data_IF_731101564733
#
_entry.id   IF_731101564733
#
_cell.length_a   1.000
_cell.length_b   1.000
_cell.length_c   1.000
_cell.angle_alpha   90.00
_cell.angle_beta   90.00
_cell.angle_gamma   90.00
#
_symmetry.space_group_name_H-M   'P 1'
#
loop_
_entity.id
_entity.type
_entity.pdbx_description
1 polymer ?
#
# COMPACT_ATOMS: atom_id res chain seq x y z
N UNK A 1 5.07 -5.46 19.88
CA UNK A 1 4.01 -4.89 19.69
C UNK A 1 4.15 -3.26 19.65
N UNK A 2 4.14 -3.19 18.21
CA UNK A 2 4.15 -1.77 17.99
C UNK A 2 2.60 -1.27 18.24
N UNK A 3 2.45 -0.17 18.96
CA UNK A 3 1.16 0.58 19.04
C UNK A 3 1.06 1.91 18.03
N UNK A 4 -0.22 1.51 16.25
CA UNK A 4 -0.15 2.66 15.55
C UNK A 4 -0.97 3.92 16.64
N UNK A 5 0.16 4.73 16.88
CA UNK A 5 -0.56 5.66 17.33
C UNK A 5 -1.45 6.82 16.70
N UNK A 6 -1.65 6.90 15.16
CA UNK A 6 -1.38 7.72 14.18
C UNK A 6 -3.23 7.24 13.91
N UNK A 7 -4.00 8.28 13.56
CA UNK A 7 -5.02 8.81 13.11
C UNK A 7 -5.40 7.84 11.40
N UNK A 8 -6.06 6.99 11.30
CA UNK A 8 -6.28 6.08 9.77
C UNK A 8 -7.77 6.11 9.80
N UNK A 9 -7.65 7.28 8.51
CA UNK A 9 -9.28 7.12 7.88
C UNK A 9 -9.57 6.77 6.44
N UNK A 10 -10.05 5.81 6.32
CA UNK A 10 -10.27 5.20 4.66
C UNK A 10 -11.37 5.90 3.80
N UNK A 11 -12.06 6.48 3.17
CA UNK A 11 -13.24 6.88 2.45
C UNK A 11 -14.33 5.49 2.38
N UNK A 12 -15.32 5.16 2.30
CA UNK A 12 -15.93 4.24 2.05
C UNK A 12 -16.17 4.49 0.71
N UNK A 13 -15.99 3.93 -0.28
CA UNK A 13 -16.74 3.18 -1.48
C UNK A 13 -17.84 3.04 -1.23
N UNK A 14 -18.97 3.78 -2.18
CA UNK A 14 -19.98 2.91 -2.84
C UNK A 14 -19.92 2.25 -4.22
N UNK A 15 -20.28 1.47 -3.92
CA UNK A 15 -20.41 0.35 -4.53
C UNK A 15 -20.74 0.71 -6.30
N UNK A 16 -21.86 1.79 -6.15
CA UNK A 16 -22.49 2.24 -7.23
C UNK A 16 -21.92 4.06 -7.84
N UNK A 17 -21.55 4.38 -7.25
CA UNK A 17 -20.76 5.76 -7.57
C UNK A 17 -19.12 5.66 -7.76
N UNK A 18 -18.92 4.89 -6.90
CA UNK A 18 -17.48 4.94 -6.38
C UNK A 18 -17.45 5.45 -4.91
N UNK A 19 -15.77 5.87 -4.95
CA UNK A 19 -15.22 6.75 -3.90
C UNK A 19 -15.16 8.45 -4.40
N UNK A 20 -15.75 9.58 -4.20
CA UNK A 20 -15.35 10.60 -4.63
C UNK A 20 -14.70 11.65 -3.90
N UNK A 21 -14.61 10.73 -2.46
CA UNK A 21 -13.10 11.32 -1.23
C UNK A 21 -12.13 11.29 -2.11
N UNK A 22 -11.44 12.38 -2.80
CA UNK A 22 -9.84 12.43 -3.32
C UNK A 22 -9.13 12.59 -2.15
N UNK A 23 -9.39 12.20 -1.31
CA UNK A 23 -8.49 12.14 0.28
C UNK A 23 -8.23 10.94 1.25
N UNK A 24 -7.56 10.52 1.91
CA UNK A 24 -7.24 9.83 2.86
C UNK A 24 -7.20 10.44 4.18
N UNK A 25 -6.83 9.77 5.32
CA UNK A 25 -6.31 10.62 6.65
C UNK A 25 -5.35 8.95 6.90
N UNK A 26 -4.19 9.21 6.84
CA UNK A 26 -2.99 8.03 7.13
C UNK A 26 -2.09 8.38 8.03
N UNK A 27 -2.03 8.12 9.07
CA UNK A 27 -0.75 8.57 10.49
C UNK A 27 -0.71 9.83 10.49
N UNK A 28 -2.22 10.26 11.02
CA UNK A 28 -2.54 12.12 11.27
C UNK A 28 -1.88 12.84 9.93
N UNK A 29 -1.97 12.23 8.62
CA UNK A 29 -1.42 13.22 7.40
C UNK A 29 -2.90 13.32 6.33
N UNK A 30 -2.95 13.96 5.48
CA UNK A 30 -4.23 14.27 4.80
C UNK A 30 -3.16 14.19 3.21
N UNK A 31 -3.91 12.75 3.01
CA UNK A 31 -3.23 12.66 1.39
C UNK A 31 -4.04 12.94 0.47
N UNK A 32 -4.14 13.64 -0.59
CA UNK A 32 -4.63 14.16 -1.68
C UNK A 32 -4.47 13.39 -2.97
N UNK A 33 -5.42 12.53 -3.89
CA UNK A 33 -5.34 11.13 -5.12
C UNK A 33 -5.64 12.66 -6.29
N UNK A 34 -5.59 12.30 -7.44
CA UNK A 34 -5.49 12.51 -8.24
C UNK A 34 -4.91 13.89 -9.11
N UNK A 35 -3.73 14.61 -8.70
CA UNK A 35 -3.22 15.99 -8.81
C UNK A 35 -1.45 15.16 -8.68
N UNK A 36 -0.46 14.77 -7.14
CA UNK A 36 0.40 14.81 -6.81
C UNK A 36 0.57 13.27 -6.48
N UNK A 37 0.71 12.62 -7.52
CA UNK A 37 1.13 11.35 -6.85
C UNK A 37 2.70 11.73 -7.44
N UNK A 38 3.63 12.25 -7.20
CA UNK A 38 4.92 12.63 -7.72
C UNK A 38 5.69 12.63 -5.93
N UNK A 39 4.85 13.05 -5.20
CA UNK A 39 5.68 13.39 -4.06
C UNK A 39 5.32 12.49 -2.48
N UNK A 40 5.51 11.07 -2.90
CA UNK A 40 4.56 10.33 -1.96
C UNK A 40 5.64 9.67 -1.20
N UNK A 41 6.93 9.84 -1.97
CA UNK A 41 8.21 8.85 -1.57
C UNK A 41 8.76 9.54 -0.33
N UNK A 42 8.74 11.24 -0.27
CA UNK A 42 9.14 11.65 0.85
C UNK A 42 8.40 11.18 2.17
N UNK A 43 7.39 10.94 2.34
CA UNK A 43 6.51 10.85 3.26
C UNK A 43 6.40 9.72 4.31
N UNK A 44 7.30 9.31 3.88
CA UNK A 44 7.38 7.69 4.40
C UNK A 44 8.84 7.11 5.02
N UNK A 45 9.44 8.12 5.89
CA UNK A 45 10.40 8.36 7.11
C UNK A 45 10.08 7.66 8.46
N UNK A 46 9.09 6.91 8.57
CA UNK A 46 8.43 6.52 9.84
C UNK A 46 9.53 5.80 10.38
N UNK A 47 9.82 5.26 11.79
CA UNK A 47 10.64 3.92 12.50
C UNK A 47 8.72 2.97 11.75
N UNK A 48 9.56 1.65 11.51
CA UNK A 48 8.65 0.62 11.77
C UNK A 48 8.51 0.08 10.02
N UNK A 49 8.73 1.36 8.90
CA UNK A 49 9.23 1.00 7.49
C UNK A 49 9.72 -0.29 6.64
N UNK A 50 11.05 0.24 7.23
CA UNK A 50 12.14 -1.11 6.98
C UNK A 50 11.88 -2.51 7.20
N UNK A 51 10.84 -2.67 8.60
CA UNK A 51 10.50 -4.02 8.79
C UNK A 51 9.63 -4.36 8.38
N UNK A 52 8.33 -3.15 7.91
CA UNK A 52 7.19 -3.12 6.96
C UNK A 52 7.86 -3.58 5.38
N UNK A 53 8.84 -3.19 5.17
CA UNK A 53 9.52 -3.39 3.98
C UNK A 53 9.43 -5.40 3.52
N UNK A 54 10.74 -5.05 4.37
CA UNK A 54 11.33 -6.80 4.84
C UNK A 54 10.00 -7.58 4.47
N UNK A 55 9.12 -7.38 5.33
CA UNK A 55 8.13 -8.50 5.90
C UNK A 55 7.07 -8.55 4.71
N UNK A 56 6.63 -7.55 3.71
CA UNK A 56 5.79 -7.61 2.23
C UNK A 56 7.04 -8.12 1.38
N UNK A 57 8.14 -7.54 1.56
CA UNK A 57 9.06 -8.59 0.10
C UNK A 57 9.18 -10.01 0.70
N UNK A 58 9.10 -10.67 1.80
CA UNK A 58 9.27 -11.89 2.13
C UNK A 58 7.34 -12.82 1.42
N UNK A 59 6.64 -11.70 1.68
CA UNK A 59 5.07 -12.88 0.82
C UNK A 59 4.95 -12.49 -0.48
N UNK A 60 5.81 -11.81 -1.40
CA UNK A 60 5.62 -11.71 -2.56
C UNK A 60 6.36 -13.08 -2.95
N UNK A 61 5.47 -13.67 -4.07
CA UNK A 61 5.24 -14.96 -4.51
C UNK A 61 6.29 -14.56 -5.91
N UNK A 62 7.27 -15.83 -5.51
CA UNK A 62 8.22 -15.50 -7.09
C UNK A 62 8.01 -16.53 -8.60
N UNK A 63 6.58 -17.35 -8.19
CA UNK A 63 5.35 -17.78 -9.50
C UNK A 63 4.59 -17.01 -10.03
N UNK A 64 3.58 -16.26 -9.23
CA UNK A 64 2.49 -15.97 -8.96
C UNK A 64 2.49 -14.29 -8.83
N UNK A 65 0.86 -13.83 -8.54
CA UNK A 65 0.76 -12.76 -7.97
C UNK A 65 0.28 -12.69 -6.48
N UNK A 66 -0.08 -12.27 -5.89
CA UNK A 66 -0.89 -11.77 -4.58
C UNK A 66 -1.32 -10.30 -4.23
N UNK A 67 -2.53 -10.36 -4.16
CA UNK A 67 -3.39 -9.33 -3.96
C UNK A 67 -2.89 -8.21 -2.55
N UNK A 68 -2.71 -7.00 -3.00
CA UNK A 68 -2.06 -5.89 -1.79
C UNK A 68 -2.78 -6.62 0.25
N UNK A 69 -4.05 -6.66 -0.65
CA UNK A 69 -5.23 -6.82 0.25
C UNK A 69 -4.68 -8.25 1.46
N UNK A 70 -4.58 -9.32 0.70
CA UNK A 70 -4.04 -10.42 1.50
C UNK A 70 -2.90 -10.67 2.24
N UNK A 71 -1.68 -9.92 1.39
CA UNK A 71 -0.55 -9.37 2.25
C UNK A 71 -0.92 -8.75 3.66
N UNK A 72 -1.89 -7.91 3.63
CA UNK A 72 -2.20 -6.77 4.61
C UNK A 72 -2.74 -7.84 5.31
N UNK A 73 -3.85 -8.27 5.48
CA UNK A 73 -4.61 -9.68 6.17
C UNK A 73 -3.26 -10.46 6.81
N UNK A 74 -2.27 -10.96 6.14
CA UNK A 74 -1.63 -11.94 6.48
C UNK A 74 -0.69 -11.22 7.73
N UNK A 75 -0.29 -9.82 7.32
CA UNK A 75 0.77 -9.06 8.42
C UNK A 75 0.08 -8.47 9.39
N UNK A 76 -1.69 -8.18 9.67
CA UNK A 76 -2.07 -7.43 10.56
C UNK A 76 -2.11 -5.86 10.55
N UNK A 77 -1.48 -5.55 8.97
CA UNK A 77 -1.15 -4.39 8.67
C UNK A 77 -2.41 -3.58 8.13
N UNK A 78 -2.20 -2.29 8.07
CA UNK A 78 -2.78 -1.28 6.77
C UNK A 78 -2.59 -1.52 5.26
N UNK A 79 -3.71 -1.75 4.70
CA UNK A 79 -3.33 -1.69 3.34
C UNK A 79 -3.13 -1.01 2.45
N UNK A 80 -3.32 0.21 3.01
CA UNK A 80 -2.18 1.16 2.17
C UNK A 80 -1.04 1.18 2.32
N UNK A 81 -0.28 1.20 3.53
CA UNK A 81 0.62 0.52 3.53
C UNK A 81 1.75 0.09 2.86
N UNK A 82 1.14 -1.38 3.05
CA UNK A 82 1.35 -2.53 1.98
C UNK A 82 1.45 -2.26 0.71
N UNK A 83 0.09 -1.54 0.00
CA UNK A 83 0.17 -1.17 -1.29
C UNK A 83 1.17 -0.19 -1.82
N UNK A 84 1.60 0.57 -0.46
CA UNK A 84 2.50 1.58 -1.17
C UNK A 84 3.97 0.83 -0.79
N UNK A 85 4.40 0.12 -0.35
CA UNK A 85 5.64 -0.78 -0.50
C UNK A 85 5.68 -1.55 -1.97
N UNK A 86 4.64 -2.37 -1.87
CA UNK A 86 4.60 -2.94 -2.84
C UNK A 86 4.97 -1.99 -4.22
N UNK A 87 4.14 -0.81 -4.59
CA UNK A 87 4.50 -0.17 -5.36
C UNK A 87 5.94 0.57 -5.18
N UNK A 88 6.65 1.03 -4.28
CA UNK A 88 8.18 1.21 -4.30
C UNK A 88 8.99 0.10 -4.31
N UNK A 89 8.51 -1.18 -4.09
CA UNK A 89 9.46 -2.25 -4.77
C UNK A 89 9.12 -2.50 -5.90
N UNK A 90 7.88 -2.35 -6.44
CA UNK A 90 7.64 -2.51 -8.53
C UNK A 90 8.76 -1.34 -8.57
N UNK A 91 8.75 0.12 -8.50
CA UNK A 91 9.27 1.50 -9.07
C UNK A 91 11.67 1.05 -8.75
N UNK A 92 11.46 0.26 -7.84
CA UNK A 92 13.00 -0.36 -7.48
C UNK A 92 13.38 -1.71 -8.14
N UNK A 93 12.49 -2.30 -9.10
CA UNK A 93 12.67 -3.44 -9.85
C UNK A 93 13.10 -4.48 -8.62
N UNK A 94 12.40 -4.54 -7.70
CA UNK A 94 12.29 -5.58 -6.80
C UNK A 94 10.94 -6.78 -6.72
N UNK A 95 10.00 -6.06 -7.36
CA UNK A 95 8.40 -6.91 -7.77
C UNK A 95 7.91 -6.34 -8.58
N UNK A 96 6.81 -6.68 -9.75
CA UNK A 96 5.99 -6.63 -10.79
C UNK A 96 4.55 -6.60 -10.20
N UNK A 97 3.52 -5.37 -10.63
CA UNK A 97 2.27 -5.77 -10.62
C UNK A 97 1.39 -5.95 -11.50
N UNK A 98 0.47 -6.67 -11.29
CA UNK A 98 -0.18 -7.40 -12.10
C UNK A 98 -0.86 -6.26 -13.38
N UNK A 99 -1.52 -6.26 -14.38
CA UNK A 99 -2.61 -5.33 -15.21
C UNK A 99 -4.13 -5.95 -15.55
N UNK A 100 -4.48 -4.95 -15.48
CA UNK A 100 -6.17 -5.16 -16.06
C UNK A 100 -6.65 -5.79 -14.38
N UNK A 101 -7.52 -6.51 -14.45
CA UNK A 101 -8.21 -6.98 -13.18
C UNK A 101 -7.60 -7.97 -12.11
N UNK A 102 -6.07 -7.72 -12.74
CA UNK A 102 -5.01 -7.67 -11.72
C UNK A 102 -4.04 -7.31 -11.13
N UNK A 103 -4.21 -5.98 -11.08
CA UNK A 103 -3.42 -4.36 -10.91
C UNK A 103 -4.06 -4.47 -9.53
N UNK A 104 -2.75 -4.26 -8.93
CA UNK A 104 -3.17 -4.51 -6.98
C UNK A 104 -2.74 -5.75 -6.75
N UNK A 105 -2.26 -6.67 -7.38
CA UNK A 105 -1.51 -7.77 -7.27
C UNK A 105 0.11 -7.66 -7.88
N UNK A 106 0.79 -8.53 -6.99
CA UNK A 106 2.18 -8.44 -7.26
C UNK A 106 2.92 -9.67 -6.50
N UNK A 107 4.04 -9.44 -6.91
CA UNK A 107 5.27 -11.17 -7.39
C UNK A 107 6.47 -10.30 -7.53
N UNK A 108 7.09 -11.58 -7.02
CA UNK A 108 9.15 -10.72 -7.03
C UNK A 108 9.06 -11.05 -8.07
N UNK A 109 10.56 -10.01 -8.28
CA UNK A 109 10.88 -10.00 -9.54
C UNK A 109 12.14 -11.04 -9.95
#
# INVERSE_FOLDING_TARGET
MSRHTGLSLYPSVWRESGCESHYIIWNDKIFLFGRYEDNFDSATETYGYTQLVEAVSERLSDTGLISFSDIAEDLGEVPWDVLMVCRRLVRKGFAREGVGEQRGSFGRL
#
